data_IF_303393837911
#
_entry.id   IF_303393837911
#
_cell.length_a   1.000
_cell.length_b   1.000
_cell.length_c   1.000
_cell.angle_alpha   90.00
_cell.angle_beta   90.00
_cell.angle_gamma   90.00
#
_symmetry.space_group_name_H-M   'P 1'
#
loop_
_entity.id
_entity.type
_entity.pdbx_description
1 polymer ?
#
# COMPACT_ATOMS: atom_id res chain seq x y z
N UNK A 1 -45.16 -26.91 -40.04
CA UNK A 1 -44.00 -26.03 -39.22
C UNK A 1 -45.42 -25.18 -37.72
N UNK A 2 -44.77 -26.18 -36.86
CA UNK A 2 -45.34 -25.27 -35.38
C UNK A 2 -44.70 -25.27 -34.57
N UNK A 3 -43.88 -24.49 -33.88
CA UNK A 3 -43.43 -23.73 -32.53
C UNK A 3 -44.42 -24.17 -31.76
N UNK A 4 -43.98 -24.78 -30.84
CA UNK A 4 -44.65 -24.93 -29.24
C UNK A 4 -43.90 -24.12 -28.45
N UNK A 5 -44.42 -23.20 -28.09
CA UNK A 5 -43.82 -22.02 -26.96
C UNK A 5 -44.22 -22.73 -25.98
N UNK A 6 -42.87 -23.25 -25.25
CA UNK A 6 -42.95 -23.95 -23.72
C UNK A 6 -43.15 -22.67 -22.53
N UNK A 7 -44.47 -23.00 -22.37
CA UNK A 7 -44.15 -21.49 -21.18
C UNK A 7 -43.82 -22.44 -19.94
N UNK A 8 -42.59 -21.63 -19.49
CA UNK A 8 -42.04 -22.47 -18.18
C UNK A 8 -43.54 -22.01 -16.98
N UNK A 9 -43.88 -22.90 -16.88
CA UNK A 9 -45.51 -22.79 -15.84
C UNK A 9 -44.36 -22.04 -14.33
N UNK A 10 -44.05 -20.89 -13.17
CA UNK A 10 -43.32 -20.57 -12.49
C UNK A 10 -44.42 -21.39 -11.65
N UNK A 11 -44.00 -22.48 -11.04
CA UNK A 11 -44.33 -22.91 -10.02
C UNK A 11 -44.60 -21.59 -8.47
N UNK A 12 -45.73 -21.37 -7.81
CA UNK A 12 -45.79 -20.18 -7.04
C UNK A 12 -44.95 -20.45 -5.58
N UNK A 13 -44.19 -19.40 -5.69
CA UNK A 13 -42.71 -19.54 -4.55
C UNK A 13 -43.77 -19.96 -2.97
N UNK A 14 -43.89 -20.79 -2.71
CA UNK A 14 -44.61 -21.25 -1.73
C UNK A 14 -44.48 -21.00 -0.59
N UNK A 15 -43.94 -20.80 0.15
CA UNK A 15 -43.27 -19.63 1.23
C UNK A 15 -42.47 -18.38 1.38
N UNK A 16 -42.33 -17.62 2.13
CA UNK A 16 -40.65 -16.42 2.23
C UNK A 16 -39.83 -17.81 2.77
N UNK A 17 -38.72 -17.77 2.14
CA UNK A 17 -37.47 -18.58 2.70
C UNK A 17 -36.98 -18.15 3.92
N UNK A 18 -37.12 -18.83 4.76
CA UNK A 18 -36.88 -18.64 6.09
C UNK A 18 -35.37 -18.84 6.40
N UNK A 19 -34.07 -18.39 6.69
CA UNK A 19 -32.88 -18.81 6.65
C UNK A 19 -32.93 -19.28 8.25
N UNK A 20 -32.19 -20.21 8.50
CA UNK A 20 -31.81 -20.32 10.16
C UNK A 20 -30.40 -20.29 10.11
N UNK A 21 -29.90 -19.70 10.44
CA UNK A 21 -28.80 -18.41 10.83
C UNK A 21 -27.54 -19.53 11.92
N UNK A 22 -28.25 -20.76 12.29
CA UNK A 22 -28.05 -21.64 13.86
C UNK A 22 -27.44 -22.49 12.97
N UNK A 23 -27.90 -22.99 11.89
CA UNK A 23 -27.16 -24.08 11.02
C UNK A 23 -26.16 -23.81 10.04
N UNK A 24 -25.47 -22.44 9.82
CA UNK A 24 -24.83 -21.95 9.13
C UNK A 24 -23.32 -22.02 9.78
N UNK A 25 -22.72 -22.04 8.92
CA UNK A 25 -20.94 -21.52 9.69
C UNK A 25 -19.99 -20.32 8.87
N UNK A 26 -19.23 -19.78 9.92
CA UNK A 26 -18.71 -18.12 9.26
C UNK A 26 -17.72 -19.03 7.98
N UNK A 27 -17.75 -18.68 6.76
CA UNK A 27 -16.56 -18.75 6.14
C UNK A 27 -16.10 -17.46 5.99
N UNK A 28 -14.64 -17.36 6.59
CA UNK A 28 -14.33 -15.63 6.43
C UNK A 28 -13.05 -16.11 5.36
N UNK A 29 -12.90 -16.85 4.75
CA UNK A 29 -11.78 -16.95 3.43
C UNK A 29 -12.21 -16.28 2.41
N UNK A 30 -12.90 -15.92 1.87
CA UNK A 30 -12.65 -14.69 0.80
C UNK A 30 -12.50 -13.66 1.30
N UNK A 31 -13.06 -12.99 2.80
CA UNK A 31 -12.66 -11.73 3.01
C UNK A 31 -11.43 -12.10 3.39
N UNK A 32 -10.83 -12.91 3.85
CA UNK A 32 -9.68 -12.91 4.42
C UNK A 32 -8.25 -13.02 2.53
N UNK A 33 -8.46 -13.69 1.62
CA UNK A 33 -7.91 -13.68 0.36
C UNK A 33 -8.20 -12.08 0.05
N UNK A 34 -9.10 -11.45 -0.17
CA UNK A 34 -9.53 -9.92 -0.25
C UNK A 34 -8.65 -9.27 0.32
N UNK A 35 -8.52 -9.53 1.89
CA UNK A 35 -7.73 -8.29 2.53
C UNK A 35 -6.04 -8.65 2.23
N UNK A 36 -5.97 -10.09 1.89
CA UNK A 36 -4.12 -10.02 1.70
C UNK A 36 -3.94 -10.01 -0.11
N UNK A 37 -4.60 -9.42 -0.50
CA UNK A 37 -4.62 -8.85 -1.67
C UNK A 37 -3.19 -7.48 -2.12
N UNK A 38 -2.61 -7.71 -2.87
CA UNK A 38 -1.66 -6.10 -3.21
C UNK A 38 -2.66 -5.04 -3.44
N UNK A 39 -2.05 -4.06 -2.69
CA UNK A 39 -3.26 -2.48 -2.85
C UNK A 39 -3.41 -2.28 -4.05
N UNK A 40 -2.81 -2.66 -5.54
CA UNK A 40 -3.11 -2.44 -7.16
C UNK A 40 -4.50 -3.57 -6.99
N UNK A 41 -4.73 -4.86 -6.22
CA UNK A 41 -5.65 -5.65 -6.75
C UNK A 41 -7.04 -6.10 -5.78
N UNK A 42 -7.14 -4.06 -5.49
CA UNK A 42 -7.88 -3.95 -4.87
C UNK A 42 -9.68 -3.23 -5.13
N UNK A 43 -9.01 -3.47 -6.54
CA UNK A 43 -10.58 -2.21 -6.91
C UNK A 43 -11.15 -3.24 -7.65
N UNK A 44 -12.61 -2.97 -7.28
CA UNK A 44 -14.09 -3.12 -7.95
C UNK A 44 -14.21 -3.45 -9.40
N UNK A 45 -13.26 -2.43 -10.15
CA UNK A 45 -13.23 -2.44 -11.52
C UNK A 45 -12.09 -1.76 -12.86
N UNK A 46 -11.85 -1.79 -13.53
CA UNK A 46 -10.58 -1.06 -14.58
C UNK A 46 -10.88 0.43 -13.93
N UNK A 47 -11.87 0.84 -14.12
CA UNK A 47 -12.30 1.88 -14.22
C UNK A 47 -11.69 3.03 -12.48
N UNK A 48 -12.43 2.11 -11.27
CA UNK A 48 -12.20 2.79 -10.18
C UNK A 48 -10.76 2.67 -10.45
N UNK A 49 -9.88 1.59 -10.31
CA UNK A 49 -8.51 1.42 -10.65
C UNK A 49 -8.13 2.71 -11.04
N UNK A 50 -8.35 3.09 -12.64
CA UNK A 50 -8.18 4.34 -13.57
C UNK A 50 -8.00 5.86 -12.51
N UNK A 51 -9.43 5.67 -12.04
CA UNK A 51 -9.58 7.36 -11.20
C UNK A 51 -8.53 7.63 -10.40
N UNK A 52 -8.62 6.11 -9.09
CA UNK A 52 -7.40 6.28 -7.74
C UNK A 52 -6.24 6.55 -8.06
N UNK A 53 -5.75 5.68 -9.51
CA UNK A 53 -4.04 6.23 -9.72
C UNK A 53 -3.73 7.33 -10.66
N UNK A 54 -4.98 7.99 -11.26
CA UNK A 54 -5.03 9.63 -11.90
C UNK A 54 -5.02 10.19 -11.11
N UNK A 55 -6.20 10.39 -9.67
CA UNK A 55 -6.07 10.84 -8.55
C UNK A 55 -4.42 11.37 -7.93
N UNK A 56 -3.97 9.92 -8.00
CA UNK A 56 -2.75 10.01 -6.83
C UNK A 56 -1.80 10.63 -8.11
N UNK A 57 -1.63 10.67 -9.20
CA UNK A 57 -0.93 11.48 -10.38
C UNK A 57 -0.90 12.61 -10.75
N UNK A 58 -2.12 13.14 -10.40
CA UNK A 58 -2.78 14.55 -10.44
C UNK A 58 -2.21 15.44 -9.05
N UNK A 59 -1.57 14.90 -7.81
CA UNK A 59 -1.43 14.96 -6.80
C UNK A 59 0.13 15.06 -6.54
N UNK A 60 0.69 13.98 -7.20
CA UNK A 60 1.83 13.98 -7.11
C UNK A 60 2.45 15.04 -7.85
N UNK A 61 3.88 15.34 -6.72
CA UNK A 61 4.80 16.64 -7.19
C UNK A 61 6.44 15.69 -7.21
N UNK A 62 6.72 16.25 -7.67
CA UNK A 62 8.36 16.13 -8.46
C UNK A 62 9.03 17.52 -7.89
N UNK A 63 10.27 17.51 -7.70
CA UNK A 63 11.46 18.25 -7.27
C UNK A 63 13.06 17.61 -6.92
N UNK A 64 13.40 18.13 -8.11
CA UNK A 64 15.16 17.51 -7.63
C UNK A 64 15.84 18.59 -6.23
N UNK A 65 16.36 17.74 -5.51
CA UNK A 65 17.02 18.61 -4.37
C UNK A 65 18.09 17.98 -4.32
N UNK A 66 19.13 18.88 -4.25
CA UNK A 66 20.98 18.68 -3.63
C UNK A 66 20.64 17.34 -3.04
N UNK A 67 21.80 16.28 -2.75
CA UNK A 67 21.88 15.44 -1.96
C UNK A 67 22.34 15.66 -0.63
N UNK A 68 23.39 17.04 -0.85
CA UNK A 68 24.12 17.90 0.35
C UNK A 68 23.03 18.13 1.54
N UNK A 69 21.64 18.76 0.63
CA UNK A 69 21.14 19.38 1.60
C UNK A 69 19.77 18.44 2.43
N UNK A 70 19.76 17.13 2.09
CA UNK A 70 19.23 15.96 2.48
C UNK A 70 19.71 15.29 3.64
N UNK A 71 18.86 15.53 4.74
CA UNK A 71 19.29 15.29 6.58
C UNK A 71 18.73 14.11 6.93
N UNK A 72 19.34 12.87 7.29
CA UNK A 72 18.96 11.77 7.83
C UNK A 72 18.88 12.00 9.09
N UNK A 73 17.45 12.06 9.92
CA UNK A 73 17.48 12.12 11.47
C UNK A 73 17.34 10.74 11.73
N UNK A 74 17.22 10.34 12.73
CA UNK A 74 17.06 9.40 14.12
C UNK A 74 16.09 9.77 15.05
N UNK A 75 14.90 9.01 14.81
CA UNK A 75 13.65 9.52 15.66
C UNK A 75 14.37 9.35 17.07
N UNK A 76 14.28 10.36 18.27
CA UNK A 76 14.70 9.97 19.59
C UNK A 76 14.10 9.11 20.39
N UNK A 77 12.38 8.84 19.74
CA UNK A 77 11.65 8.03 20.35
C UNK A 77 11.49 6.63 20.04
N UNK A 78 12.13 5.95 19.04
CA UNK A 78 12.10 5.04 18.18
C UNK A 78 13.27 5.21 17.42
N UNK A 79 13.78 3.95 17.82
CA UNK A 79 15.47 3.75 17.61
C UNK A 79 15.30 2.98 16.37
N UNK A 80 14.75 2.47 15.83
CA UNK A 80 14.68 1.88 14.22
C UNK A 80 14.12 2.71 13.31
N UNK A 81 13.27 4.13 13.71
CA UNK A 81 12.50 4.68 12.67
C UNK A 81 13.79 6.12 12.59
N UNK A 82 13.97 6.02 10.82
CA UNK A 82 14.59 7.37 10.24
C UNK A 82 13.86 8.18 9.66
N UNK A 83 13.91 9.09 9.84
CA UNK A 83 13.36 10.28 8.86
C UNK A 83 13.90 11.56 8.08
N UNK A 84 13.42 11.76 6.77
CA UNK A 84 14.31 12.55 5.81
C UNK A 84 13.65 14.05 6.25
N UNK A 85 14.74 15.27 5.71
CA UNK A 85 14.62 16.63 6.27
C UNK A 85 14.72 16.93 4.68
N UNK A 86 13.55 17.37 4.28
CA UNK A 86 14.14 18.26 3.09
C UNK A 86 14.16 19.47 2.86
N UNK A 87 14.97 20.63 2.01
CA UNK A 87 14.75 21.91 1.99
C UNK A 87 13.70 22.36 1.64
N UNK A 88 12.97 23.26 2.28
CA UNK A 88 11.74 23.87 1.86
C UNK A 88 9.97 22.83 2.11
N UNK A 89 10.74 21.51 2.64
CA UNK A 89 9.43 20.79 3.44
C UNK A 89 9.50 21.01 4.87
N UNK A 90 8.19 21.10 5.54
CA UNK A 90 8.43 21.51 6.86
C UNK A 90 8.54 20.32 7.42
N UNK A 91 7.83 19.11 6.81
CA UNK A 91 7.49 17.43 7.14
C UNK A 91 8.50 16.35 7.03
N UNK A 92 8.87 16.12 7.69
CA UNK A 92 9.93 14.36 7.57
C UNK A 92 9.34 13.45 6.88
N UNK A 93 10.09 13.39 6.64
CA UNK A 93 9.84 11.72 5.53
C UNK A 93 10.18 10.61 6.04
N UNK A 94 9.45 9.39 6.01
CA UNK A 94 9.85 8.02 6.78
C UNK A 94 10.93 7.76 4.95
N UNK A 95 11.92 7.34 5.18
CA UNK A 95 12.28 6.77 4.21
C UNK A 95 11.64 5.41 3.32
N UNK A 96 11.47 5.10 2.09
CA UNK A 96 11.49 3.55 1.48
C UNK A 96 12.65 2.80 1.76
N UNK A 97 11.98 1.72 1.51
CA UNK A 97 13.17 0.64 1.18
C UNK A 97 14.30 0.85 0.15
N UNK A 98 13.67 2.24 -0.88
CA UNK A 98 14.42 2.19 -2.00
C UNK A 98 15.40 3.17 -2.12
N UNK A 99 14.49 4.71 -1.02
CA UNK A 99 15.17 5.97 -1.29
C UNK A 99 16.01 5.49 -0.17
N UNK A 100 16.19 4.73 0.79
CA UNK A 100 17.30 4.09 1.82
C UNK A 100 18.49 3.62 1.08
N UNK A 101 17.95 3.27 0.31
CA UNK A 101 19.59 2.10 -0.67
C UNK A 101 20.17 3.16 -1.94
N UNK A 102 19.48 4.46 -1.77
CA UNK A 102 20.06 5.68 -3.02
C UNK A 102 20.94 5.89 -2.13
N UNK A 103 20.52 6.90 -0.67
CA UNK A 103 20.83 7.67 0.44
C UNK A 103 22.48 6.19 0.80
N UNK A 104 22.29 5.31 0.73
CA UNK A 104 23.55 4.78 1.14
C UNK A 104 24.64 4.33 0.21
N UNK A 105 24.16 4.44 -1.14
CA UNK A 105 24.26 4.18 -2.28
C UNK A 105 25.54 5.31 -2.61
N UNK A 106 24.71 6.47 -2.33
CA UNK A 106 26.01 8.05 -1.95
C UNK A 106 26.82 8.09 -1.26
N UNK A 107 26.78 7.16 0.53
CA UNK A 107 27.91 7.49 0.86
C UNK A 107 28.82 5.79 0.54
N UNK A 108 28.55 4.99 -0.29
CA UNK A 108 29.04 3.92 -0.72
C UNK A 108 29.16 2.63 0.09
N UNK A 109 28.00 3.27 0.60
CA UNK A 109 27.69 1.50 1.87
C UNK A 109 26.48 0.55 1.55
N UNK A 110 26.76 -0.72 2.10
CA UNK A 110 25.73 -1.76 1.66
C UNK A 110 24.30 -1.13 2.33
N UNK A 111 23.30 -0.84 1.82
CA UNK A 111 22.10 -0.75 2.39
C UNK A 111 21.77 -1.68 3.33
N UNK A 112 21.95 -2.88 2.77
CA UNK A 112 21.27 -3.73 3.31
C UNK A 112 22.13 -4.09 4.93
N UNK A 113 23.26 -3.63 5.26
CA UNK A 113 23.83 -3.65 6.42
C UNK A 113 23.68 -2.71 7.42
N UNK A 114 23.39 -1.69 6.70
CA UNK A 114 23.08 -0.37 7.30
C UNK A 114 21.79 -0.47 7.82
N UNK A 115 20.52 -1.44 7.58
CA UNK A 115 19.69 -1.35 7.60
C UNK A 115 19.37 -2.59 9.09
N UNK A 116 20.25 -2.86 9.40
CA UNK A 116 20.25 -3.99 10.82
C UNK A 116 20.90 -3.13 11.70
N UNK A 117 21.37 -2.04 11.76
CA UNK A 117 21.95 -0.82 12.43
C UNK A 117 20.16 -0.28 13.28
N UNK A 118 20.56 0.26 14.50
CA UNK A 118 19.95 1.16 15.25
C UNK A 118 20.11 2.32 14.68
N UNK A 119 18.74 3.17 14.13
CA UNK A 119 18.71 4.85 13.31
C UNK A 119 19.86 5.60 13.38
N UNK A 120 20.64 5.41 15.26
CA UNK A 120 21.45 6.68 14.91
C UNK A 120 23.16 6.53 14.02
N UNK A 121 22.96 4.87 13.66
CA UNK A 121 24.23 4.68 13.05
C UNK A 121 23.86 4.83 11.17
N UNK A 122 22.85 4.76 10.85
CA UNK A 122 22.72 4.52 9.42
C UNK A 122 22.74 6.22 8.92
N UNK A 123 21.64 6.50 9.83
CA UNK A 123 21.89 8.72 10.14
C UNK A 123 22.78 9.07 10.07
N UNK A 124 23.66 9.17 11.15
CA UNK A 124 24.80 9.04 11.05
C UNK A 124 25.96 9.48 9.43
N UNK A 125 26.13 7.62 8.82
CA UNK A 125 26.49 7.41 7.72
C UNK A 125 26.12 8.38 6.65
N UNK A 126 24.92 8.63 6.23
CA UNK A 126 23.95 8.93 5.47
C UNK A 126 24.90 10.59 5.38
N UNK A 127 24.71 10.83 6.33
CA UNK A 127 25.01 12.27 6.25
C UNK A 127 26.56 12.84 6.23
N UNK A 128 26.92 11.99 5.73
CA UNK A 128 28.54 12.27 5.39
C UNK A 128 28.99 12.06 3.82
N UNK A 129 27.50 12.12 2.82
CA UNK A 129 28.23 12.44 1.78
C UNK A 129 27.97 13.67 1.35
#
# INVERSE_FOLDING_TARGET
>A
MSLVTQTLDADPVAAPFKVDVTRGRRVGRVSSEWFSRPADERYLSLADLYDAVRDQADRSRTRTVESRHILVEAHRDDPDSLALRLPGDGAALAPTHWSFGQLAGLVGAPAGYLRQLPAPRPASICNTA
#
